data_IF_299383799011
#
_entry.id   IF_299383799011
#
_cell.length_a   1.000
_cell.length_b   1.000
_cell.length_c   1.000
_cell.angle_alpha   90.00
_cell.angle_beta   90.00
_cell.angle_gamma   90.00
#
_symmetry.space_group_name_H-M   'P 1'
#
loop_
_entity.id
_entity.type
_entity.pdbx_description
1 polymer ?
#
# COMPACT_ATOMS: atom_id res chain seq x y z
N UNK A 1 -17.01 -18.76 -10.98
CA UNK A 1 -16.15 -18.13 -9.77
C UNK A 1 -15.84 -18.83 -9.26
N UNK A 2 -14.59 -18.79 -9.31
CA UNK A 2 -13.02 -19.19 -8.61
C UNK A 2 -13.01 -19.53 -7.15
N UNK A 3 -12.50 -20.55 -6.91
CA UNK A 3 -12.70 -20.39 -5.14
C UNK A 3 -11.75 -19.49 -4.87
N UNK A 4 -10.60 -19.35 -5.16
CA UNK A 4 -9.24 -18.33 -5.27
C UNK A 4 -9.50 -16.82 -5.38
N UNK A 5 -10.85 -16.37 -5.87
CA UNK A 5 -11.25 -14.88 -6.02
C UNK A 5 -12.17 -15.13 -4.59
N UNK A 6 -13.11 -15.70 -3.88
CA UNK A 6 -14.10 -15.60 -3.20
C UNK A 6 -12.44 -15.88 -2.18
N UNK A 7 -11.43 -16.44 -1.63
CA UNK A 7 -10.47 -16.60 -0.52
C UNK A 7 -9.77 -15.38 -0.62
N UNK A 8 -9.41 -15.02 -1.56
CA UNK A 8 -8.23 -13.60 -1.57
C UNK A 8 -9.09 -12.27 -1.06
N UNK A 9 -10.50 -12.43 -1.63
CA UNK A 9 -11.62 -11.49 -1.47
C UNK A 9 -12.21 -11.38 0.12
N UNK A 10 -12.47 -12.74 0.59
CA UNK A 10 -12.73 -12.76 2.04
C UNK A 10 -11.44 -12.43 3.30
N UNK A 11 -10.32 -12.92 3.14
CA UNK A 11 -9.06 -12.98 3.81
C UNK A 11 -8.75 -10.88 3.88
N UNK A 12 -9.01 -10.15 2.97
CA UNK A 12 -8.73 -8.89 2.53
C UNK A 12 -9.72 -8.21 3.12
N UNK A 13 -10.95 -8.56 2.99
CA UNK A 13 -12.15 -8.29 4.02
C UNK A 13 -12.12 -8.54 5.44
N UNK A 14 -11.41 -9.81 5.88
CA UNK A 14 -11.15 -10.11 7.41
C UNK A 14 -10.10 -8.98 7.41
N UNK A 15 -9.47 -8.78 7.45
CA UNK A 15 -8.41 -8.00 7.36
C UNK A 15 -8.52 -6.55 7.67
N UNK A 16 -9.01 -5.81 6.59
CA UNK A 16 -10.11 -4.46 6.93
C UNK A 16 -10.85 -4.57 7.91
N UNK A 17 -11.80 -5.43 8.22
CA UNK A 17 -12.81 -5.51 9.20
C UNK A 17 -12.09 -5.85 10.50
N UNK A 18 -10.87 -5.67 10.65
CA UNK A 18 -9.72 -6.03 12.01
C UNK A 18 -8.93 -4.28 11.85
N UNK A 19 -9.15 -3.80 10.49
CA UNK A 19 -8.52 -2.62 10.83
C UNK A 19 -9.57 -1.23 11.43
N UNK A 20 -10.43 -1.80 10.73
CA UNK A 20 -12.19 -0.80 11.22
C UNK A 20 -12.20 -0.93 12.72
N UNK A 21 -12.15 -1.95 13.03
CA UNK A 21 -12.80 -1.65 14.73
C UNK A 21 -11.24 -1.51 14.93
N UNK A 22 -10.10 -1.62 14.62
CA UNK A 22 -8.98 -1.02 15.69
C UNK A 22 -9.19 0.23 15.50
N UNK A 23 -9.32 1.31 14.06
CA UNK A 23 -9.86 2.71 13.87
C UNK A 23 -10.98 2.99 14.75
N UNK A 24 -12.21 2.59 14.68
CA UNK A 24 -13.35 2.73 15.83
C UNK A 24 -12.31 2.98 16.82
N UNK A 25 -11.87 2.22 17.76
CA UNK A 25 -11.23 2.11 18.73
C UNK A 25 -10.68 3.57 18.83
N UNK A 26 -9.48 3.36 17.96
CA UNK A 26 -9.03 4.81 18.11
C UNK A 26 -9.59 6.17 17.92
N UNK A 27 -10.70 6.24 17.61
CA UNK A 27 -11.66 7.48 17.26
C UNK A 27 -12.18 7.38 18.76
N UNK A 28 -12.60 6.29 19.51
CA UNK A 28 -13.60 6.60 20.32
C UNK A 28 -12.51 7.23 21.88
N UNK A 29 -11.28 6.28 21.56
CA UNK A 29 -10.17 7.00 22.49
C UNK A 29 -9.96 8.65 22.44
N UNK A 30 -9.92 8.86 21.28
CA UNK A 30 -9.29 10.45 20.87
C UNK A 30 -10.26 11.22 21.43
N UNK A 31 -11.86 10.96 21.14
CA UNK A 31 -13.35 11.40 21.29
C UNK A 31 -13.30 11.41 23.02
N UNK A 32 -12.86 10.33 23.61
CA UNK A 32 -12.70 10.40 25.13
C UNK A 32 -12.42 11.52 25.79
N UNK A 33 -10.76 11.49 24.83
CA UNK A 33 -9.65 12.29 25.68
C UNK A 33 -9.99 13.72 25.45
N UNK A 34 -10.28 14.36 24.49
CA UNK A 34 -11.43 15.67 24.38
C UNK A 34 -12.24 16.06 24.98
N UNK A 35 -13.44 15.30 25.62
CA UNK A 35 -14.36 15.08 26.09
C UNK A 35 -13.68 15.52 27.90
N UNK A 36 -12.88 14.16 28.04
CA UNK A 36 -12.45 14.18 29.73
C UNK A 36 -10.63 14.29 29.56
N UNK A 37 -10.02 15.23 30.19
CA UNK A 37 -8.50 15.24 30.27
C UNK A 37 -7.86 14.04 30.99
N UNK A 38 -9.00 13.33 31.81
CA UNK A 38 -8.55 11.99 33.45
C UNK A 38 -8.21 11.22 32.51
N UNK A 39 -9.04 10.69 31.16
CA UNK A 39 -9.61 9.46 30.73
C UNK A 39 -8.14 9.00 30.28
N UNK A 40 -7.64 7.63 30.93
CA UNK A 40 -7.02 6.48 30.33
C UNK A 40 -7.64 5.58 29.44
N UNK A 41 -7.18 5.19 28.12
CA UNK A 41 -7.32 3.88 27.34
C UNK A 41 -7.03 2.56 27.83
N UNK A 42 -7.77 1.58 27.79
CA UNK A 42 -7.87 0.78 27.87
C UNK A 42 -6.75 -0.20 27.52
N UNK A 43 -5.87 0.64 26.24
CA UNK A 43 -4.48 -0.10 25.75
C UNK A 43 -3.12 0.67 26.35
N UNK A 44 -3.27 1.27 27.63
CA UNK A 44 -2.33 1.92 28.47
C UNK A 44 -1.48 0.60 29.32
N UNK A 45 -0.55 0.06 29.17
CA UNK A 45 -0.37 -1.20 29.79
C UNK A 45 0.94 -0.29 30.53
N UNK A 46 1.59 0.28 30.28
CA UNK A 46 2.94 0.79 31.50
C UNK A 46 3.23 2.27 31.14
N UNK A 47 4.26 2.93 31.47
CA UNK A 47 4.24 4.09 31.20
C UNK A 47 5.26 4.24 30.00
N UNK A 48 5.48 3.30 29.16
CA UNK A 48 6.31 3.06 27.80
C UNK A 48 5.56 2.74 26.99
N UNK A 49 4.16 2.29 27.05
CA UNK A 49 3.05 1.50 26.32
C UNK A 49 1.54 2.57 26.66
N UNK A 50 1.52 3.12 26.03
CA UNK A 50 0.67 4.24 26.03
C UNK A 50 -0.25 4.76 25.32
N UNK A 51 -0.97 4.53 24.55
CA UNK A 51 -2.38 5.12 23.83
C UNK A 51 -2.59 5.97 23.98
N UNK A 52 -3.30 6.60 25.08
CA UNK A 52 -3.58 8.24 25.75
C UNK A 52 -2.69 9.01 25.50
N UNK A 53 -1.28 8.88 25.50
CA UNK A 53 -0.05 9.71 25.37
C UNK A 53 0.14 9.86 23.77
N UNK A 54 -0.22 9.05 23.29
CA UNK A 54 0.06 8.93 21.52
C UNK A 54 -1.10 9.71 20.64
N UNK A 55 -2.61 9.50 21.14
CA UNK A 55 -3.55 9.88 20.96
C UNK A 55 -4.08 11.82 21.50
N UNK A 56 -3.24 12.05 22.71
CA UNK A 56 -3.40 13.38 23.36
C UNK A 56 -2.44 14.40 22.85
N UNK A 57 -1.40 13.64 21.89
CA UNK A 57 -0.57 14.37 20.72
C UNK A 57 -1.31 15.14 19.57
N UNK A 58 -0.56 16.20 19.40
CA UNK A 58 -1.01 16.79 18.13
C UNK A 58 -0.81 16.29 16.77
N UNK A 59 -0.04 14.63 17.01
CA UNK A 59 0.12 14.24 16.23
C UNK A 59 -0.87 12.83 15.71
N UNK A 60 -2.24 12.69 17.27
CA UNK A 60 -3.94 11.89 16.87
C UNK A 60 -4.30 12.42 16.03
N UNK A 61 -4.29 14.21 15.46
CA UNK A 61 -5.48 14.45 14.78
C UNK A 61 -4.57 14.98 13.63
N UNK A 62 -5.54 14.53 12.48
CA UNK A 62 -5.13 15.37 11.09
C UNK A 62 -3.76 14.91 10.38
N UNK A 63 -3.08 14.04 11.10
CA UNK A 63 -1.99 13.55 11.13
C UNK A 63 -0.70 14.07 11.41
N UNK A 64 -1.10 14.83 12.43
CA UNK A 64 -0.08 16.52 12.74
C UNK A 64 0.08 17.27 11.53
N UNK A 65 -0.22 16.85 10.14
CA UNK A 65 -0.19 18.15 9.41
C UNK A 65 -0.98 18.77 8.82
N UNK A 66 -2.56 18.37 8.81
CA UNK A 66 -3.67 19.32 8.16
C UNK A 66 -3.95 20.54 9.12
N UNK A 67 -3.48 20.82 10.10
CA UNK A 67 -3.86 21.87 11.52
C UNK A 67 -2.51 22.77 10.71
N UNK A 68 -1.79 22.76 9.98
CA UNK A 68 -0.74 23.50 9.44
C UNK A 68 -0.85 24.44 7.91
N UNK A 69 -1.58 23.36 7.58
CA UNK A 69 -2.01 23.36 5.84
C UNK A 69 -3.53 24.17 5.59
N UNK A 70 -4.33 23.75 6.38
CA UNK A 70 -5.90 24.10 6.48
C UNK A 70 -6.20 24.58 7.43
N UNK A 71 -5.48 24.80 9.07
CA UNK A 71 -5.78 25.67 10.14
C UNK A 71 -6.62 24.62 11.03
N UNK A 72 -6.43 25.14 12.29
CA UNK A 72 -6.77 23.84 13.66
C UNK A 72 -8.14 23.86 13.45
N UNK A 73 -8.91 24.63 13.41
CA UNK A 73 -10.73 24.49 13.12
C UNK A 73 -10.99 24.06 11.77
N UNK A 74 -10.13 23.89 10.84
CA UNK A 74 -10.72 22.89 9.98
C UNK A 74 -11.53 21.68 10.08
N UNK A 75 -12.60 21.54 9.14
CA UNK A 75 -13.52 20.43 9.21
C UNK A 75 -12.56 18.86 8.48
N UNK A 76 -11.33 19.31 8.12
CA UNK A 76 -10.31 18.19 8.05
C UNK A 76 -9.39 17.78 8.70
N UNK A 77 -9.29 18.74 10.00
CA UNK A 77 -8.39 18.29 11.18
C UNK A 77 -9.32 17.46 12.33
N UNK A 78 -9.63 15.77 11.80
CA UNK A 78 -10.10 15.31 12.36
C UNK A 78 -9.24 14.11 13.11
N UNK A 79 -9.90 13.58 14.25
CA UNK A 79 -8.92 12.02 14.47
C UNK A 79 -8.33 11.39 13.40
N UNK A 80 -7.19 10.77 13.50
CA UNK A 80 -6.76 10.12 12.52
C UNK A 80 -7.73 8.65 12.58
N UNK A 81 -7.94 8.07 13.63
CA UNK A 81 -9.23 7.17 13.54
C UNK A 81 -9.94 7.17 12.64
N UNK A 82 -10.38 8.48 12.57
CA UNK A 82 -11.78 8.73 11.34
C UNK A 82 -11.14 8.06 9.74
N UNK A 83 -10.06 8.46 9.80
CA UNK A 83 -9.61 8.19 8.31
C UNK A 83 -9.09 7.13 8.49
N UNK A 84 -8.80 6.39 9.33
CA UNK A 84 -8.95 5.18 9.24
C UNK A 84 -10.19 3.74 9.24
N UNK A 85 -11.20 4.66 9.62
CA UNK A 85 -12.63 4.04 9.62
C UNK A 85 -13.16 4.32 7.80
N UNK A 86 -12.77 4.76 7.20
CA UNK A 86 -12.88 5.26 5.67
C UNK A 86 -12.53 4.06 4.91
N UNK A 87 -11.07 4.78 5.22
CA UNK A 87 -9.98 3.84 4.43
C UNK A 87 -10.39 2.25 4.76
N UNK A 88 -10.23 1.77 5.74
CA UNK A 88 -10.89 -0.12 5.74
C UNK A 88 -11.87 -0.28 4.89
N UNK A 89 -13.29 0.70 5.59
CA UNK A 89 -14.38 0.63 4.94
C UNK A 89 -14.41 0.31 3.16
N UNK A 90 -13.72 1.77 2.75
CA UNK A 90 -13.79 1.66 1.31
C UNK A 90 -12.55 0.41 0.91
N UNK A 91 -11.53 0.09 1.21
CA UNK A 91 -10.69 -0.82 1.35
C UNK A 91 -11.66 -2.63 0.69
N UNK A 92 -12.77 -2.49 1.60
CA UNK A 92 -13.56 -3.81 2.11
C UNK A 92 -14.63 -3.23 0.74
N UNK A 93 -15.25 -2.34 0.28
CA UNK A 93 -16.25 -2.13 -0.35
C UNK A 93 -15.59 -2.74 -1.98
N UNK A 94 -14.26 -2.39 -2.03
CA UNK A 94 -13.83 -1.89 -3.40
C UNK A 94 -13.58 -3.93 -3.25
N UNK A 95 -13.06 -4.61 -2.65
CA UNK A 95 -13.01 -6.00 -2.72
C UNK A 95 -14.73 -6.81 -3.49
N UNK A 96 -15.55 -5.96 -3.38
CA UNK A 96 -16.73 -6.80 -4.35
C UNK A 96 -16.61 -6.37 -5.52
N UNK A 97 -15.57 -5.35 -6.16
CA UNK A 97 -16.06 -5.13 -7.66
C UNK A 97 -15.10 -6.23 -8.40
N UNK A 98 -14.94 -7.26 -9.32
CA UNK A 98 -14.17 -8.13 -9.80
C UNK A 98 -13.84 -7.41 -11.00
N UNK A 99 -12.92 -6.12 -11.04
CA UNK A 99 -12.38 -5.39 -12.06
C UNK A 99 -10.43 -5.13 -11.77
N UNK A 100 -9.99 -5.12 -12.69
CA UNK A 100 -8.36 -5.23 -12.60
C UNK A 100 -7.66 -3.52 -12.20
N UNK A 101 -8.77 -2.87 -13.05
CA UNK A 101 -8.56 -1.57 -12.89
C UNK A 101 -9.03 -0.59 -11.43
N UNK A 102 -9.71 -1.23 -10.49
CA UNK A 102 -10.29 -1.56 -8.97
C UNK A 102 -9.65 -1.83 -8.46
N UNK A 103 -8.98 -3.47 -8.55
CA UNK A 103 -7.43 -3.72 -8.32
C UNK A 103 -6.52 -3.05 -7.96
N UNK A 104 -6.22 -2.34 -9.24
CA UNK A 104 -5.07 -1.21 -9.06
C UNK A 104 -5.27 -0.34 -8.53
N UNK A 105 -6.67 0.35 -7.98
CA UNK A 105 -6.52 1.65 -7.66
C UNK A 105 -6.78 0.97 -5.62
N UNK A 106 -6.96 -0.44 -5.57
CA UNK A 106 -6.69 -0.57 -4.10
C UNK A 106 -5.38 -0.86 -3.88
N UNK A 107 -4.43 -1.30 -4.88
CA UNK A 107 -3.16 -0.92 -4.45
C UNK A 107 -2.60 0.40 -4.39
N UNK A 108 -3.10 0.94 -5.16
CA UNK A 108 -2.12 2.30 -4.58
C UNK A 108 -2.73 3.71 -3.18
N UNK A 109 -4.23 2.74 -2.65
CA UNK A 109 -4.59 3.27 -1.54
C UNK A 109 -4.07 2.63 -0.85
N UNK A 110 -3.75 1.32 -0.85
CA UNK A 110 -2.72 0.83 0.39
C UNK A 110 -1.45 1.25 0.59
N UNK A 111 -0.38 1.13 -1.44
CA UNK A 111 0.51 2.18 -0.48
C UNK A 111 0.97 3.50 -0.16
N UNK A 112 -0.33 4.04 0.00
CA UNK A 112 -0.39 5.74 0.39
C UNK A 112 -0.59 5.69 2.00
N UNK A 113 -1.39 4.08 2.30
CA UNK A 113 -1.50 4.21 3.82
C UNK A 113 -0.27 3.71 4.80
N UNK A 114 0.20 2.37 4.06
CA UNK A 114 1.76 2.25 4.39
C UNK A 114 2.87 3.06 4.23
N UNK A 115 3.06 4.15 3.32
CA UNK A 115 3.83 5.29 3.94
C UNK A 115 3.34 6.06 5.01
N UNK A 116 1.74 6.26 5.18
CA UNK A 116 1.67 7.43 6.15
C UNK A 116 1.53 5.97 7.31
N UNK A 117 1.63 5.17 7.50
CA UNK A 117 2.00 4.42 8.61
C UNK A 117 3.54 4.30 8.77
N UNK A 118 4.67 4.41 8.08
CA UNK A 118 5.67 4.64 7.89
C UNK A 118 6.22 5.82 9.01
N UNK A 119 5.49 7.17 8.67
CA UNK A 119 5.70 8.39 9.00
C UNK A 119 5.20 8.63 9.96
N UNK A 120 3.93 7.80 10.62
CA UNK A 120 3.36 7.53 12.21
C UNK A 120 4.42 7.04 13.18
N UNK A 121 4.96 5.67 12.72
CA UNK A 121 5.73 4.64 13.28
C UNK A 121 7.05 5.73 13.47
N UNK A 122 7.72 6.74 12.75
CA UNK A 122 8.24 7.51 13.03
C UNK A 122 8.18 8.31 14.18
N UNK A 123 7.34 9.26 13.87
CA UNK A 123 7.01 9.58 15.23
C UNK A 123 6.21 9.34 16.93
N UNK A 124 6.30 8.05 16.40
CA UNK A 124 5.77 7.38 17.36
C UNK A 124 7.02 6.85 17.96
N UNK A 125 7.97 6.52 17.73
CA UNK A 125 9.08 6.06 18.09
C UNK A 125 10.17 6.76 18.16
N UNK A 126 10.52 8.21 17.23
CA UNK A 126 11.59 9.51 17.77
C UNK A 126 11.21 10.76 18.42
N UNK A 127 9.38 10.87 18.12
CA UNK A 127 8.68 12.16 18.93
C UNK A 127 8.46 11.78 19.56
N UNK A 128 7.31 11.14 20.24
CA UNK A 128 6.93 10.61 21.29
C UNK A 128 7.31 9.43 22.70
N UNK A 129 8.74 9.02 21.97
CA UNK A 129 9.02 7.75 22.22
C UNK A 129 8.23 6.96 22.92
N UNK A 130 7.00 6.60 22.46
CA UNK A 130 6.36 5.42 23.59
C UNK A 130 5.71 4.39 22.66
N UNK A 131 4.63 3.74 22.75
CA UNK A 131 5.45 2.48 22.01
C UNK A 131 3.17 2.04 22.37
N UNK A 132 2.85 2.55 20.85
CA UNK A 132 1.31 2.47 20.82
C UNK A 132 0.49 0.67 20.25
N UNK A 133 0.06 0.21 20.87
CA UNK A 133 -0.01 -1.41 20.15
C UNK A 133 -1.08 -1.86 19.46
N UNK A 134 -2.11 -0.64 19.51
CA UNK A 134 -3.03 0.13 18.72
C UNK A 134 -2.58 0.28 17.33
N UNK A 135 -1.74 1.42 17.66
CA UNK A 135 -0.72 1.38 16.10
C UNK A 135 -0.07 0.96 15.26
N UNK A 136 0.72 0.16 16.47
CA UNK A 136 1.43 -0.80 15.48
C UNK A 136 0.77 -1.99 14.89
N UNK A 137 -0.60 -2.45 15.35
CA UNK A 137 -1.79 -3.17 14.98
C UNK A 137 -2.14 -2.88 13.31
N UNK A 138 -2.84 -1.63 13.33
CA UNK A 138 -2.85 -0.77 12.19
C UNK A 138 -1.55 -0.96 11.19
N UNK A 139 -0.57 -0.60 11.53
CA UNK A 139 0.31 -0.70 10.58
C UNK A 139 0.46 -2.44 10.27
N UNK A 140 0.57 -3.18 10.75
CA UNK A 140 0.60 -4.50 10.25
C UNK A 140 -0.28 -4.70 9.07
N UNK A 141 -1.85 -4.33 9.74
CA UNK A 141 -2.97 -4.43 9.10
C UNK A 141 -3.07 -3.89 7.98
N UNK A 142 -2.14 -2.68 7.85
CA UNK A 142 -1.64 -2.13 6.28
C UNK A 142 -1.21 -2.93 5.62
N UNK A 143 -0.04 -3.43 6.48
CA UNK A 143 0.97 -4.15 5.57
C UNK A 143 0.23 -5.52 4.39
N UNK A 144 -0.31 -6.56 5.70
CA UNK A 144 -1.37 -7.02 5.23
C UNK A 144 -2.12 -7.12 3.96
N UNK A 145 -2.85 -5.97 4.07
CA UNK A 145 -3.51 -5.33 3.09
C UNK A 145 -2.97 -4.95 1.97
N UNK A 146 -1.79 -4.48 1.65
CA UNK A 146 -0.72 -4.03 0.49
C UNK A 146 -0.65 -5.21 -0.15
N UNK A 147 -0.01 -6.34 0.54
CA UNK A 147 0.09 -7.93 -0.02
C UNK A 147 -1.55 -8.33 -0.51
N UNK A 148 -1.76 -8.71 0.15
CA UNK A 148 -3.43 -9.18 -0.46
C UNK A 148 -4.00 -8.61 -1.40
N UNK A 149 -3.84 -7.39 -1.37
CA UNK A 149 -4.24 -6.68 -2.84
C UNK A 149 -3.28 -6.46 -3.96
N UNK A 150 -2.06 -7.09 -4.05
CA UNK A 150 -1.25 -6.57 -5.36
C UNK A 150 -1.86 -8.71 -5.53
N UNK A 151 -1.80 -9.52 -4.58
CA UNK A 151 -2.53 -10.89 -4.72
C UNK A 151 -3.55 -11.03 -5.58
N UNK A 152 -4.48 -10.27 -4.98
CA UNK A 152 -5.83 -9.81 -5.69
C UNK A 152 -5.98 -9.36 -7.46
N UNK A 153 -4.79 -8.76 -7.53
CA UNK A 153 -4.82 -8.19 -9.04
C UNK A 153 -4.04 -9.05 -9.76
N UNK A 154 -3.04 -9.46 -9.39
CA UNK A 154 -2.61 -10.50 -10.19
C UNK A 154 -3.76 -11.65 -10.72
N UNK A 155 -4.28 -12.03 -9.88
CA UNK A 155 -5.41 -12.91 -10.28
C UNK A 155 -6.83 -12.28 -10.94
N UNK A 156 -7.10 -11.28 -10.88
CA UNK A 156 -7.66 -11.06 -11.51
C UNK A 156 -7.37 -10.33 -13.14
N UNK A 157 -5.96 -10.07 -13.38
CA UNK A 157 -5.54 -10.20 -15.18
C UNK A 157 -5.37 -11.35 -15.39
N UNK A 158 -4.94 -12.26 -14.43
CA UNK A 158 -4.69 -13.56 -15.03
C UNK A 158 -6.16 -14.24 -16.00
N UNK A 159 -7.28 -13.96 -15.23
CA UNK A 159 -8.58 -14.01 -15.59
C UNK A 159 -9.11 -13.37 -16.73
N UNK A 160 -8.67 -12.12 -16.56
CA UNK A 160 -9.12 -11.62 -17.88
C UNK A 160 -8.52 -11.84 -19.45
N UNK A 161 -7.06 -12.45 -18.93
CA UNK A 161 -6.40 -13.14 -20.08
C UNK A 161 -6.83 -14.68 -20.80
N UNK A 162 -7.32 -15.12 -19.59
CA UNK A 162 -7.91 -16.46 -20.02
C UNK A 162 -9.18 -16.58 -20.36
N UNK A 163 -10.08 -15.19 -20.07
CA UNK A 163 -11.32 -14.76 -20.95
C UNK A 163 -11.27 -14.23 -22.34
N UNK A 164 -10.53 -13.46 -22.76
CA UNK A 164 -9.80 -13.20 -23.74
C UNK A 164 -9.24 -13.79 -24.54
N UNK A 165 -8.89 -15.34 -24.25
CA UNK A 165 -8.18 -16.44 -24.88
C UNK A 165 -9.39 -17.23 -25.86
N UNK A 166 -10.64 -17.49 -24.82
CA UNK A 166 -11.62 -17.98 -24.87
C UNK A 166 -12.40 -17.59 -26.01
N UNK A 167 -12.71 -16.24 -25.90
CA UNK A 167 -13.33 -15.39 -27.21
C UNK A 167 -12.76 -15.57 -28.48
N UNK A 168 -11.61 -16.21 -28.74
CA UNK A 168 -10.55 -15.92 -29.89
C UNK A 168 -10.29 -17.73 -30.30
N UNK A 169 -10.91 -18.29 -30.37
CA UNK A 169 -10.82 -19.66 -30.84
C UNK A 169 -11.58 -19.56 -31.99
N UNK A 170 -12.16 -18.73 -32.84
CA UNK A 170 -12.05 -18.57 -34.31
C UNK A 170 -10.59 -18.74 -35.01
N UNK A 171 -10.36 -19.24 -35.69
CA UNK A 171 -9.39 -19.93 -36.32
C UNK A 171 -8.52 -18.84 -36.92
N UNK A 172 -8.89 -18.07 -37.46
CA UNK A 172 -7.90 -16.86 -38.53
C UNK A 172 -7.55 -15.79 -37.43
N UNK A 173 -8.05 -15.52 -36.12
CA UNK A 173 -7.82 -14.77 -35.18
C UNK A 173 -7.09 -15.41 -34.46
N UNK A 174 -6.54 -16.51 -34.03
CA UNK A 174 -5.58 -17.32 -33.38
C UNK A 174 -4.36 -17.46 -33.33
N UNK A 175 -4.00 -16.97 -34.56
CA UNK A 175 -2.43 -16.77 -34.78
C UNK A 175 -1.99 -14.88 -34.26
N UNK A 176 -2.88 -14.24 -34.31
CA UNK A 176 -3.06 -12.86 -34.26
C UNK A 176 -2.92 -12.69 -32.60
N UNK A 177 -3.93 -13.32 -32.36
CA UNK A 177 -4.38 -13.75 -30.82
C UNK A 177 -3.32 -13.60 -29.77
N UNK A 178 -2.74 -15.21 -30.28
CA UNK A 178 -1.64 -15.47 -29.32
C UNK A 178 -0.17 -14.44 -29.32
N UNK A 179 0.02 -13.71 -30.91
CA UNK A 179 0.67 -13.03 -30.13
C UNK A 179 0.36 -11.15 -29.78
N UNK A 180 -0.75 -10.86 -29.95
CA UNK A 180 -2.04 -10.23 -29.12
C UNK A 180 -1.65 -10.14 -27.61
N UNK A 181 -1.42 -11.52 -26.92
CA UNK A 181 -1.58 -12.25 -25.88
C UNK A 181 -0.46 -12.31 -25.37
N UNK A 182 0.46 -12.89 -25.60
CA UNK A 182 2.12 -12.95 -25.67
C UNK A 182 2.59 -11.11 -25.17
N UNK A 183 1.90 -10.12 -25.96
CA UNK A 183 1.88 -8.78 -25.84
C UNK A 183 1.09 -8.19 -24.74
N UNK A 184 0.15 -8.57 -24.79
CA UNK A 184 -0.64 -8.23 -23.55
C UNK A 184 -0.38 -8.46 -22.19
N UNK A 185 0.04 -9.73 -22.01
CA UNK A 185 0.58 -10.31 -20.94
C UNK A 185 1.93 -9.67 -20.40
N UNK A 186 2.69 -9.37 -21.50
CA UNK A 186 3.74 -8.78 -21.37
C UNK A 186 3.81 -7.27 -20.90
N UNK A 187 3.08 -6.92 -21.88
CA UNK A 187 2.40 -5.36 -21.43
C UNK A 187 2.09 -5.30 -19.62
N UNK A 188 1.46 -6.08 -19.19
CA UNK A 188 0.64 -6.52 -18.00
C UNK A 188 1.88 -6.62 -17.18
N UNK A 189 2.91 -7.27 -17.36
CA UNK A 189 3.96 -7.43 -16.57
C UNK A 189 5.33 -6.84 -16.46
N UNK A 190 4.98 -5.34 -17.57
CA UNK A 190 5.97 -4.39 -18.05
C UNK A 190 4.98 -3.63 -16.99
N UNK A 191 3.95 -3.46 -16.99
CA UNK A 191 3.24 -2.52 -15.84
C UNK A 191 3.34 -2.79 -14.56
N UNK A 192 3.12 -4.12 -13.98
CA UNK A 192 3.57 -4.78 -12.34
C UNK A 192 5.14 -4.46 -12.68
N UNK A 193 6.17 -4.75 -13.40
CA UNK A 193 7.28 -4.15 -12.32
C UNK A 193 7.16 -2.56 -13.17
N UNK A 194 6.92 -1.70 -13.69
CA UNK A 194 6.55 -0.27 -13.14
C UNK A 194 6.23 0.08 -12.31
N UNK A 195 5.25 -0.18 -11.76
CA UNK A 195 4.58 -0.12 -10.40
C UNK A 195 5.29 -0.52 -8.94
N UNK A 196 6.18 -2.10 -8.98
CA UNK A 196 6.88 -2.27 -8.45
C UNK A 196 8.24 -1.01 -8.08
N UNK A 197 8.70 -0.94 -9.26
CA UNK A 197 9.72 0.33 -9.27
C UNK A 197 9.38 1.69 -8.96
N UNK A 198 7.87 2.06 -9.18
CA UNK A 198 7.99 3.45 -8.36
C UNK A 198 7.39 3.39 -7.02
N UNK A 199 7.08 1.59 -6.61
CA UNK A 199 6.94 1.53 -5.36
C UNK A 199 8.40 1.60 -4.41
N UNK A 200 9.39 0.84 -4.84
CA UNK A 200 10.54 0.66 -4.61
C UNK A 200 11.86 2.47 -4.81
N UNK A 201 10.73 3.25 -6.01
CA UNK A 201 11.66 4.66 -5.73
C UNK A 201 10.65 5.51 -4.86
N UNK A 202 9.75 5.47 -4.30
CA UNK A 202 8.78 6.03 -3.81
C UNK A 202 9.78 5.55 -1.96
N UNK A 203 9.78 4.53 -1.71
CA UNK A 203 10.22 3.95 -0.38
C UNK A 203 12.26 4.31 -0.77
N UNK A 204 12.37 3.92 -1.60
CA UNK A 204 14.15 4.73 -0.94
C UNK A 204 14.04 6.33 -1.30
N UNK A 205 13.34 7.07 -1.57
CA UNK A 205 12.93 8.80 -1.74
C UNK A 205 12.69 9.06 -0.61
N UNK A 206 11.96 8.22 0.17
CA UNK A 206 11.15 8.10 1.66
C UNK A 206 12.41 7.76 2.61
N UNK A 207 13.14 6.83 2.47
CA UNK A 207 14.30 6.63 3.26
C UNK A 207 15.43 7.41 2.82
N UNK A 208 15.43 7.98 1.85
CA UNK A 208 16.35 8.88 1.59
C UNK A 208 16.31 10.55 2.49
N UNK A 209 15.42 10.73 2.33
CA UNK A 209 14.42 11.64 3.33
C UNK A 209 15.09 11.58 4.96
N UNK A 210 14.78 10.72 5.00
CA UNK A 210 14.81 9.73 6.73
C UNK A 210 16.31 10.23 6.87
N UNK A 211 17.00 9.51 6.25
CA UNK A 211 18.77 9.55 6.37
C UNK A 211 19.32 11.00 6.17
N UNK A 212 18.50 11.80 5.20
CA UNK A 212 18.87 13.26 5.27
C UNK A 212 18.74 13.72 6.74
N UNK A 213 17.71 13.62 6.77
CA UNK A 213 16.81 14.34 8.41
C UNK A 213 18.13 13.94 9.44
N UNK A 214 17.97 12.61 9.62
CA UNK A 214 19.21 12.10 10.65
C UNK A 214 20.60 12.39 10.35
N UNK A 215 20.85 12.58 9.69
CA UNK A 215 22.25 12.34 9.01
C UNK A 215 22.68 14.07 9.45
N UNK A 216 22.25 15.02 8.94
CA UNK A 216 21.92 16.36 9.01
C UNK A 216 21.78 17.33 10.04
N UNK A 217 20.25 16.82 10.62
CA UNK A 217 19.67 17.52 11.69
C UNK A 217 20.00 16.98 13.47
N UNK A 218 20.13 15.61 13.56
CA UNK A 218 20.52 14.45 14.18
C UNK A 218 21.78 14.22 14.39
N UNK A 219 22.53 14.46 14.03
CA UNK A 219 23.89 14.04 13.90
C UNK A 219 24.34 12.32 14.15
N UNK A 220 22.80 11.65 13.78
CA UNK A 220 23.05 10.16 14.34
C UNK A 220 22.80 9.17 13.32
N UNK A 221 23.26 7.93 13.14
CA UNK A 221 23.35 6.95 12.51
C UNK A 221 22.49 5.64 12.81
N UNK A 222 21.47 5.95 12.11
CA UNK A 222 20.60 4.64 12.23
C UNK A 222 20.89 3.12 10.79
N UNK A 223 20.99 2.28 11.76
CA UNK A 223 21.36 0.73 11.37
C UNK A 223 20.07 0.62 10.75
N UNK A 224 18.91 0.88 11.23
CA UNK A 224 17.58 0.09 10.41
C UNK A 224 17.85 1.19 9.41
N UNK A 225 17.66 2.18 9.20
CA UNK A 225 17.49 3.09 7.88
C UNK A 225 18.39 2.80 6.61
N UNK A 226 19.77 2.16 7.28
CA UNK A 226 20.98 1.69 6.02
C UNK A 226 20.82 0.31 5.88
N UNK A 227 20.30 -0.58 6.66
CA UNK A 227 19.61 -2.04 6.51
C UNK A 227 18.38 -1.72 5.10
N UNK A 228 18.03 -0.78 5.51
CA UNK A 228 15.95 -0.51 4.78
C UNK A 228 16.23 -0.20 3.07
N UNK A 229 18.07 0.61 3.39
CA UNK A 229 18.51 1.36 1.98
C UNK A 229 19.32 0.02 1.24
N UNK A 230 19.79 -0.54 1.83
CA UNK A 230 20.13 -1.93 0.94
C UNK A 230 19.10 -2.64 0.65
N UNK A 231 17.95 -3.05 1.57
CA UNK A 231 16.95 -4.20 1.04
C UNK A 231 16.02 -3.05 0.04
N UNK A 232 16.26 -1.77 -0.06
CA UNK A 232 15.01 -1.18 -1.27
C UNK A 232 16.05 -1.34 -2.16
N UNK A 233 17.36 -0.80 -2.46
CA UNK A 233 18.13 -0.86 -3.43
C UNK A 233 18.66 -2.08 -4.12
N UNK A 234 18.62 -3.21 -3.75
CA UNK A 234 18.12 -4.62 -3.83
C UNK A 234 17.21 -4.69 -4.75
N UNK A 235 16.53 -4.50 -3.96
CA UNK A 235 14.44 -4.60 -4.50
C UNK A 235 14.26 -3.93 -5.62
N UNK A 236 15.09 -2.52 -5.82
CA UNK A 236 15.01 -1.40 -7.00
C UNK A 236 15.70 -2.24 -8.04
N UNK A 237 16.76 -2.98 -7.79
CA UNK A 237 17.98 -3.09 -8.91
C UNK A 237 17.41 -3.87 -9.23
N UNK A 238 16.67 -5.75 -9.08
CA UNK A 238 16.31 -6.55 -8.94
C UNK A 238 14.40 -6.42 -9.87
N UNK A 239 13.99 -5.18 -9.50
CA UNK A 239 13.08 -4.56 -10.29
C UNK A 239 12.68 -3.80 -11.81
N UNK A 240 13.86 -3.22 -11.48
CA UNK A 240 14.21 -2.21 -13.12
C UNK A 240 15.13 -3.66 -13.98
N UNK A 241 15.69 -4.66 -13.03
CA UNK A 241 16.59 -5.50 -14.01
C UNK A 241 15.26 -6.66 -14.96
N UNK A 242 14.46 -7.00 -13.84
CA UNK A 242 12.91 -7.24 -14.24
C UNK A 242 12.29 -6.80 -15.31
N UNK A 243 12.21 -5.28 -15.14
CA UNK A 243 11.45 -4.60 -16.28
C UNK A 243 12.22 -4.74 -17.47
N UNK A 244 14.03 -3.86 -17.46
CA UNK A 244 14.49 -4.43 -18.65
C UNK A 244 14.40 -5.59 -19.70
N UNK A 245 14.88 -6.96 -18.62
CA UNK A 245 14.10 -8.22 -19.29
C UNK A 245 13.29 -8.23 -19.98
N UNK A 246 11.97 -7.49 -19.62
CA UNK A 246 10.40 -7.28 -19.90
C UNK A 246 10.77 -6.50 -21.32
N UNK A 247 11.18 -5.47 -21.57
CA UNK A 247 10.98 -4.70 -22.14
C UNK A 247 11.98 -4.93 -23.79
N UNK A 248 13.19 -5.78 -23.76
CA UNK A 248 14.15 -5.95 -24.43
C UNK A 248 13.28 -7.53 -25.09
N UNK A 249 12.38 -8.57 -24.45
CA UNK A 249 11.28 -9.56 -24.79
C UNK A 249 10.19 -8.77 -25.43
N UNK A 250 9.51 -7.61 -25.39
CA UNK A 250 8.70 -6.72 -26.31
C UNK A 250 8.75 -6.30 -27.42
N UNK A 251 10.24 -5.80 -28.07
CA UNK A 251 11.19 -5.43 -28.65
C UNK A 251 11.48 -6.71 -29.89
N UNK A 252 11.91 -7.79 -29.48
CA UNK A 252 11.81 -9.19 -29.90
C UNK A 252 10.84 -9.56 -30.68
N UNK A 253 9.32 -9.45 -29.78
CA UNK A 253 8.31 -10.13 -30.04
C UNK A 253 7.53 -9.24 -31.29
N UNK A 254 8.10 -7.85 -31.52
CA UNK A 254 7.30 -6.69 -32.39
C UNK A 254 8.32 -7.22 -33.33
N UNK A 255 9.64 -7.32 -33.30
CA UNK A 255 10.58 -7.35 -34.37
C UNK A 255 9.85 -8.81 -35.70
N UNK A 256 10.06 -9.75 -34.53
CA UNK A 256 9.10 -11.39 -35.17
C UNK A 256 8.00 -10.88 -35.79
N UNK A 257 7.26 -9.92 -35.54
CA UNK A 257 5.54 -9.80 -36.27
C UNK A 257 5.81 -8.84 -37.09
N UNK A 258 6.93 -8.01 -37.58
CA UNK A 258 7.41 -7.30 -38.79
C UNK A 258 7.79 -7.92 -39.75
N UNK A 259 8.70 -8.97 -39.23
CA UNK A 259 8.97 -9.80 -40.86
C UNK A 259 7.67 -10.93 -40.75
N UNK A 260 6.98 -11.11 -39.76
CA UNK A 260 6.11 -12.32 -40.60
C UNK A 260 5.08 -11.65 -41.49
N UNK A 261 5.18 -10.32 -41.33
CA UNK A 261 4.40 -9.63 -42.36
C UNK A 261 4.65 -9.15 -43.71
N UNK A 262 6.06 -9.26 -43.75
CA UNK A 262 7.30 -8.82 -45.14
C UNK A 262 7.14 -10.43 -45.98
N UNK A 263 6.55 -11.58 -45.10
CA UNK A 263 6.95 -12.94 -46.61
C UNK A 263 5.07 -12.97 -46.80
#
# INVERSE_FOLDING_TARGET
MSVNECQFSSSMVVSSMIGLLLSVYTTHVELQLELDNDYEALCDLNEGISCTKVFSSKYGKGFGIVHHILGEESIFNQPNGLFGIFFYALIALLCFVNDSNIARVQIYLCIVSNAMSLYLAYLLYFVLEDFCIVCVSTYVVNGINLYLSVKRYHALVAKECELERKMSDDKTKAKALCHMEDRAGFVNDSNIARVQIYLCIVSNAMSLYLAYLLYFVLEDFCIVCVSTYVVNGINLYLSVKRYHALVAKECELERKMSDDKTK
#
